data_IF_584011854287
#
_entry.id   IF_584011854287
#
_cell.length_a   1.000
_cell.length_b   1.000
_cell.length_c   1.000
_cell.angle_alpha   90.00
_cell.angle_beta   90.00
_cell.angle_gamma   90.00
#
_symmetry.space_group_name_H-M   'P 1'
#
loop_
_entity.id
_entity.type
_entity.pdbx_description
1 polymer ?
#
# COMPACT_ATOMS: atom_id res chain seq x y z
N UNK A 1 -2.30 -16.11 -23.94
CA UNK A 1 -0.62 -15.22 -23.79
C UNK A 1 -0.67 -14.22 -22.93
N UNK A 2 0.42 -14.44 -22.13
CA UNK A 2 0.70 -14.11 -20.84
C UNK A 2 0.24 -12.37 -21.01
N UNK A 3 -0.07 -12.22 -19.85
CA UNK A 3 -0.02 -10.60 -19.53
C UNK A 3 0.61 -9.79 -19.29
N UNK A 4 1.09 -8.96 -19.90
CA UNK A 4 2.29 -7.82 -19.31
C UNK A 4 3.77 -7.39 -20.19
N UNK A 5 3.70 -7.56 -21.50
CA UNK A 5 4.60 -7.02 -22.13
C UNK A 5 4.03 -6.73 -23.46
N UNK A 6 3.43 -5.52 -23.90
CA UNK A 6 3.65 -4.94 -25.10
C UNK A 6 4.96 -4.94 -25.57
N UNK A 7 5.62 -5.70 -26.45
CA UNK A 7 6.58 -5.34 -27.29
C UNK A 7 6.52 -4.29 -28.16
N UNK A 8 7.08 -3.60 -28.32
CA UNK A 8 7.84 -2.21 -29.26
C UNK A 8 8.67 -1.12 -28.83
N UNK A 9 8.99 -0.51 -29.86
CA UNK A 9 10.62 -0.22 -29.58
C UNK A 9 10.92 1.01 -29.04
N UNK A 10 12.29 0.66 -28.28
CA UNK A 10 12.40 1.73 -27.34
C UNK A 10 12.44 2.66 -28.22
N UNK A 11 11.99 4.23 -28.00
CA UNK A 11 11.56 5.37 -27.97
C UNK A 11 10.36 5.44 -28.65
N UNK A 12 9.66 4.33 -28.70
CA UNK A 12 8.25 5.00 -29.08
C UNK A 12 7.02 5.71 -28.25
N UNK A 13 6.79 6.83 -28.90
CA UNK A 13 6.05 7.23 -28.19
C UNK A 13 4.58 7.24 -27.44
N UNK A 14 3.79 6.37 -28.06
CA UNK A 14 2.46 5.89 -28.14
C UNK A 14 2.48 4.18 -28.16
N UNK A 15 2.16 3.90 -27.38
CA UNK A 15 1.92 2.57 -27.40
C UNK A 15 0.42 1.56 -27.16
N UNK A 16 0.37 0.71 -27.91
CA UNK A 16 -1.20 0.35 -27.83
C UNK A 16 -1.23 -0.89 -27.02
N UNK A 17 -1.82 -0.89 -25.95
CA UNK A 17 -2.18 -2.13 -25.22
C UNK A 17 -3.74 -2.69 -25.20
N UNK A 18 -4.01 -3.74 -25.39
CA UNK A 18 -5.54 -4.52 -24.77
C UNK A 18 -5.19 -4.74 -23.79
N UNK A 19 -6.23 -4.00 -22.89
CA UNK A 19 -6.58 -4.42 -21.33
C UNK A 19 -8.03 -5.20 -21.61
N UNK A 20 -8.25 -5.94 -20.95
CA UNK A 20 -9.56 -6.66 -20.34
C UNK A 20 -10.81 -6.03 -19.87
N UNK A 21 -10.16 -4.17 -19.41
CA UNK A 21 -11.80 -3.37 -18.86
C UNK A 21 -11.16 -2.24 -19.06
N UNK A 22 -11.68 -1.60 -19.56
CA UNK A 22 -11.70 -0.02 -19.21
C UNK A 22 -11.23 0.78 -18.00
N UNK A 23 -12.15 -0.39 -17.02
CA UNK A 23 -11.68 0.16 -15.60
C UNK A 23 -10.30 -0.19 -15.27
N UNK A 24 -9.76 -1.30 -15.67
CA UNK A 24 -8.24 -1.63 -15.30
C UNK A 24 -7.09 -0.62 -15.81
N UNK A 25 -7.45 0.60 -16.56
CA UNK A 25 -7.57 1.60 -17.00
C UNK A 25 -7.32 2.75 -16.63
N UNK A 26 -8.55 3.07 -15.76
CA UNK A 26 -9.35 4.10 -14.87
C UNK A 26 -9.61 4.18 -13.53
N UNK A 27 -9.22 3.10 -12.97
CA UNK A 27 -9.11 2.97 -11.51
C UNK A 27 -8.08 1.83 -11.10
N UNK A 28 -7.05 2.47 -10.06
CA UNK A 28 -6.47 1.48 -9.24
C UNK A 28 -6.75 1.92 -7.93
N UNK A 29 -6.43 0.59 -7.19
CA UNK A 29 -6.43 0.96 -5.50
C UNK A 29 -5.18 -0.24 -5.29
N UNK A 30 -4.72 0.43 -3.99
CA UNK A 30 -3.82 -0.14 -3.26
C UNK A 30 -4.20 -1.18 -2.19
N UNK A 31 -3.65 -2.38 -2.01
CA UNK A 31 -4.23 -3.34 -0.75
C UNK A 31 -3.08 -3.46 0.01
N UNK A 32 -2.85 -3.42 1.18
CA UNK A 32 -1.59 -3.39 1.71
C UNK A 32 -2.08 -4.60 3.07
N UNK A 33 -1.42 -5.80 3.03
CA UNK A 33 -1.52 -6.69 3.70
C UNK A 33 0.48 -7.05 4.54
N UNK A 34 0.27 -7.23 5.50
CA UNK A 34 1.31 -7.81 6.26
C UNK A 34 1.00 -9.15 7.21
N UNK A 35 2.29 -9.47 6.83
CA UNK A 35 2.21 -11.13 7.59
C UNK A 35 3.24 -11.26 8.90
N UNK A 36 3.03 -11.65 9.76
CA UNK A 36 3.62 -12.17 10.64
C UNK A 36 4.10 -13.13 11.01
N UNK A 37 5.29 -13.98 10.38
CA UNK A 37 5.76 -15.25 10.29
C UNK A 37 6.09 -15.75 11.82
N UNK A 38 6.32 -15.35 12.73
CA UNK A 38 6.01 -15.60 14.27
C UNK A 38 4.94 -16.28 14.31
N UNK A 39 4.08 -15.96 14.32
CA UNK A 39 2.55 -15.92 14.69
C UNK A 39 1.61 -16.89 13.15
N UNK A 40 2.40 -17.09 11.95
CA UNK A 40 1.98 -17.46 10.98
C UNK A 40 0.56 -16.88 11.17
N UNK A 41 0.43 -15.77 10.70
CA UNK A 41 -1.26 -15.15 11.27
C UNK A 41 -0.90 -13.81 9.87
N UNK A 42 -2.08 -13.27 9.25
CA UNK A 42 -2.17 -11.40 8.60
C UNK A 42 -2.08 -10.71 9.67
N UNK A 43 -1.88 -9.83 9.58
CA UNK A 43 -2.36 -8.53 10.30
C UNK A 43 -3.79 -8.94 10.14
N UNK A 44 -4.53 -8.30 11.21
CA UNK A 44 -5.87 -8.42 11.59
C UNK A 44 -6.90 -7.58 10.74
N UNK A 45 -6.31 -6.37 10.08
CA UNK A 45 -6.70 -5.28 9.69
C UNK A 45 -6.19 -4.82 8.02
N UNK A 46 -7.34 -5.13 7.15
CA UNK A 46 -6.78 -5.11 6.11
C UNK A 46 -6.73 -3.60 5.81
N UNK A 47 -5.72 -2.82 4.63
CA UNK A 47 -5.74 -1.38 4.52
C UNK A 47 -6.04 -1.80 2.99
N UNK A 48 -6.93 -0.93 2.90
CA UNK A 48 -8.14 -0.75 1.29
C UNK A 48 -7.30 0.93 0.88
N UNK A 49 -6.63 1.36 -0.26
CA UNK A 49 -6.66 2.59 -0.70
C UNK A 49 -7.03 2.72 -2.05
N UNK A 50 -8.47 3.15 -2.43
CA UNK A 50 -8.95 3.99 -3.44
C UNK A 50 -8.50 4.97 -4.35
N UNK A 51 -8.52 4.76 -5.53
CA UNK A 51 -8.02 6.24 -6.81
C UNK A 51 -9.33 6.95 -6.29
N UNK A 52 -9.48 8.32 -6.04
CA UNK A 52 -10.18 9.02 -6.22
C UNK A 52 -9.89 9.94 -6.87
N UNK A 53 -11.14 11.19 -7.59
CA UNK A 53 -10.29 12.12 -7.96
C UNK A 53 -9.97 13.53 -7.44
N UNK A 54 -10.74 13.33 -6.34
CA UNK A 54 -9.83 13.96 -5.31
C UNK A 54 -9.69 13.85 -3.90
N UNK A 55 -8.95 12.68 -3.98
CA UNK A 55 -8.32 11.93 -2.40
C UNK A 55 -9.19 12.26 -1.55
N UNK A 56 -10.14 11.78 -1.87
CA UNK A 56 -11.74 12.11 -0.73
C UNK A 56 -12.43 10.52 -1.46
N UNK A 57 -13.48 9.86 -0.28
CA UNK A 57 -14.57 9.13 -0.72
C UNK A 57 -15.36 10.22 -0.51
N UNK A 58 -16.45 10.03 -1.86
CA UNK A 58 -17.64 11.16 -1.48
C UNK A 58 -18.65 10.75 -0.42
N UNK A 59 -19.53 11.89 -0.34
CA UNK A 59 -20.11 11.61 1.31
C UNK A 59 -21.15 9.88 1.04
N UNK A 60 -21.88 10.12 -1.04
CA UNK A 60 -22.38 8.51 -0.47
C UNK A 60 -21.78 7.00 -0.52
N UNK A 61 -20.39 6.96 -1.20
CA UNK A 61 -19.81 5.97 -0.49
C UNK A 61 -19.37 5.85 0.52
N UNK A 62 -19.04 6.60 1.51
CA UNK A 62 -18.68 6.77 2.87
C UNK A 62 -20.32 6.30 3.34
N UNK A 63 -21.13 6.65 3.12
CA UNK A 63 -22.46 5.99 3.80
C UNK A 63 -22.77 4.67 3.62
N UNK A 64 -22.72 4.49 2.10
CA UNK A 64 -22.98 2.89 1.79
C UNK A 64 -22.23 1.92 1.78
N UNK A 65 -20.91 2.12 1.69
CA UNK A 65 -19.57 1.36 1.83
C UNK A 65 -19.84 -0.15 2.69
N UNK A 66 -19.52 -0.92 2.49
CA UNK A 66 -19.38 -2.05 3.57
C UNK A 66 -18.33 -1.30 4.60
N UNK A 67 -18.72 -1.91 6.34
CA UNK A 67 -17.51 -0.99 7.23
C UNK A 67 -17.45 -2.52 8.18
N UNK A 68 -16.09 -2.59 8.34
CA UNK A 68 -15.72 -3.64 9.43
C UNK A 68 -14.43 -2.77 10.14
N UNK A 69 -14.79 -3.90 11.66
CA UNK A 69 -13.15 -3.61 12.35
C UNK A 69 -12.13 -3.96 11.42
N UNK A 70 -12.16 -4.62 10.89
CA UNK A 70 -11.04 -5.87 9.96
C UNK A 70 -10.92 -4.98 8.87
N UNK A 71 -11.23 -3.74 8.56
CA UNK A 71 -10.86 -3.26 7.34
C UNK A 71 -11.15 -1.44 7.41
N UNK A 72 -9.82 -1.34 6.87
CA UNK A 72 -9.16 0.34 7.14
C UNK A 72 -9.53 0.79 5.60
N UNK A 73 -10.37 1.57 4.97
CA UNK A 73 -10.50 2.44 3.68
C UNK A 73 -10.03 3.80 3.66
N UNK A 74 -9.25 3.89 2.97
CA UNK A 74 -9.04 5.60 2.48
C UNK A 74 -8.87 5.33 1.11
N UNK A 75 -8.89 6.63 0.66
CA UNK A 75 -8.89 7.34 -0.90
C UNK A 75 -7.70 8.06 -0.86
N UNK A 76 -6.94 8.10 -2.27
CA UNK A 76 -6.00 9.02 -3.21
C UNK A 76 -6.05 9.45 -4.18
N UNK A 77 -5.33 10.50 -4.72
CA UNK A 77 -5.25 10.93 -5.90
C UNK A 77 -4.68 10.22 -6.79
N UNK A 78 -3.51 9.51 -6.31
CA UNK A 78 -2.62 8.88 -7.30
C UNK A 78 -2.59 7.39 -7.13
N UNK A 79 -3.26 6.54 -6.40
CA UNK A 79 -3.90 5.31 -6.18
C UNK A 79 -2.46 4.55 -5.49
N UNK A 80 -1.37 5.70 -5.38
CA UNK A 80 -0.11 5.13 -4.99
C UNK A 80 0.06 5.26 -3.24
N UNK A 81 0.73 4.30 -2.95
CA UNK A 81 1.34 4.41 -1.53
C UNK A 81 2.44 5.38 -1.35
N UNK A 82 1.75 6.71 -1.09
CA UNK A 82 3.43 7.63 -0.75
C UNK A 82 3.18 8.45 0.85
N UNK A 83 2.72 9.33 0.88
CA UNK A 83 2.41 9.51 2.79
C UNK A 83 1.62 8.69 3.18
N UNK A 84 0.43 7.75 2.18
CA UNK A 84 -0.38 6.99 2.85
C UNK A 84 0.24 5.49 3.86
N UNK A 85 1.67 5.54 3.98
CA UNK A 85 2.30 4.46 4.53
C UNK A 85 2.65 4.87 5.71
N UNK A 86 2.46 6.04 6.13
CA UNK A 86 2.67 6.95 7.54
C UNK A 86 1.23 6.43 8.35
N UNK A 87 0.05 6.80 7.40
CA UNK A 87 -1.11 6.78 8.09
C UNK A 87 -1.48 5.44 8.55
N UNK A 88 -0.90 4.32 7.04
CA UNK A 88 -1.16 2.75 7.37
C UNK A 88 -0.23 2.49 8.28
N UNK A 89 0.97 3.06 8.99
CA UNK A 89 2.03 2.67 9.91
C UNK A 89 0.46 3.13 11.63
N UNK A 90 0.34 4.17 11.23
CA UNK A 90 -0.34 5.17 12.52
C UNK A 90 -1.68 3.64 12.95
N UNK A 91 -2.44 3.91 11.91
CA UNK A 91 -3.62 3.68 11.72
C UNK A 91 -4.12 1.99 11.86
N UNK A 92 -2.94 1.30 11.49
CA UNK A 92 -3.39 -0.02 10.97
C UNK A 92 -2.39 -1.15 11.49
N UNK A 93 -0.75 -0.50 11.03
CA UNK A 93 0.36 -1.69 11.85
C UNK A 93 0.83 -1.32 12.92
N UNK A 94 1.24 0.19 13.97
CA UNK A 94 1.46 0.04 14.75
C UNK A 94 0.43 -0.30 16.32
N UNK A 95 -1.06 -0.31 15.85
CA UNK A 95 -1.96 -0.79 16.80
C UNK A 95 -1.56 -2.52 17.14
N UNK A 96 -0.91 -3.17 16.32
CA UNK A 96 -1.35 -4.52 16.45
C UNK A 96 0.38 -5.18 16.95
N UNK A 97 1.07 -3.89 17.19
CA UNK A 97 2.59 -4.49 17.70
C UNK A 97 2.43 -5.07 18.89
N UNK A 98 3.29 -5.34 19.63
CA UNK A 98 3.93 -5.47 20.77
C UNK A 98 5.22 -4.94 21.03
N UNK A 99 5.98 -4.82 22.44
CA UNK A 99 6.96 -3.82 22.96
C UNK A 99 7.99 -3.79 21.43
N UNK A 100 8.13 -5.36 20.88
CA UNK A 100 9.10 -5.36 19.63
C UNK A 100 8.66 -5.58 18.35
N UNK A 101 9.26 -4.63 17.36
CA UNK A 101 8.70 -5.06 16.21
C UNK A 101 9.65 -5.02 15.11
N UNK A 102 9.71 -5.89 13.94
CA UNK A 102 11.04 -6.03 13.44
C UNK A 102 9.75 -5.90 11.83
N UNK A 103 10.28 -4.94 11.11
CA UNK A 103 9.39 -4.43 9.75
C UNK A 103 10.15 -4.99 8.55
N UNK A 104 9.92 -5.92 7.70
CA UNK A 104 10.61 -6.13 6.12
C UNK A 104 10.09 -5.64 5.35
N UNK A 105 10.32 -4.93 4.47
CA UNK A 105 10.46 -4.87 2.75
C UNK A 105 11.03 -4.40 2.09
N UNK A 106 10.37 -4.17 0.63
CA UNK A 106 11.51 -3.75 -0.27
C UNK A 106 11.99 -2.34 -0.25
N UNK A 107 13.21 -2.43 -0.96
CA UNK A 107 14.05 -0.25 -1.18
C UNK A 107 13.20 0.32 -1.28
N UNK A 108 11.72 0.07 -1.63
CA UNK A 108 11.11 1.16 -2.71
C UNK A 108 11.14 2.58 -1.56
N UNK A 109 11.21 3.47 -2.08
CA UNK A 109 11.34 5.19 -2.05
C UNK A 109 10.26 5.12 -0.74
N UNK A 110 8.88 5.04 -1.36
CA UNK A 110 8.28 5.25 0.16
C UNK A 110 8.35 4.91 1.35
N UNK A 111 8.81 4.01 1.37
CA UNK A 111 9.27 3.12 3.13
C UNK A 111 10.51 4.27 3.59
N UNK A 112 11.03 5.00 2.59
CA UNK A 112 13.04 5.47 3.15
C UNK A 112 12.46 6.55 4.45
N UNK A 113 11.31 6.81 4.44
CA UNK A 113 11.29 8.13 5.36
C UNK A 113 10.71 7.96 6.97
N UNK A 114 11.73 7.14 7.24
CA UNK A 114 11.62 6.55 8.32
C UNK A 114 11.42 8.00 10.23
N UNK A 115 11.68 9.04 9.32
CA UNK A 115 11.54 9.67 10.48
C UNK A 115 9.87 10.32 10.53
N UNK A 116 9.29 10.25 9.38
CA UNK A 116 7.89 10.65 9.89
C UNK A 116 7.16 9.37 10.48
N UNK A 117 7.67 8.08 10.16
CA UNK A 117 7.41 6.59 10.86
C UNK A 117 7.99 6.74 12.35
N UNK A 118 8.61 7.56 12.41
CA UNK A 118 8.93 7.51 14.55
C UNK A 118 7.97 8.98 14.78
N UNK A 119 7.49 10.00 14.23
CA UNK A 119 6.93 10.22 14.54
C UNK A 119 5.40 10.11 15.33
N UNK A 120 5.23 9.24 14.09
CA UNK A 120 3.84 8.46 15.04
C UNK A 120 3.80 7.31 15.45
N UNK A 121 4.87 6.25 15.47
CA UNK A 121 5.10 5.43 16.27
C UNK A 121 5.15 5.49 18.07
N UNK A 122 4.07 4.75 18.34
CA UNK A 122 3.96 4.48 20.37
C UNK A 122 5.19 4.65 20.61
N UNK A 123 5.67 5.62 21.89
CA UNK A 123 6.42 5.73 22.36
C UNK A 123 7.39 4.56 22.90
N UNK A 124 6.35 3.65 23.86
CA UNK A 124 6.49 2.05 24.11
C UNK A 124 6.63 1.04 23.19
N UNK A 125 6.66 1.67 21.82
CA UNK A 125 7.00 0.43 20.58
C UNK A 125 8.64 0.53 20.45
N UNK A 126 9.18 -0.60 20.53
CA UNK A 126 10.94 -0.39 19.77
C UNK A 126 10.62 -1.23 18.32
N UNK A 127 11.03 -0.45 17.13
CA UNK A 127 10.13 -0.76 16.10
C UNK A 127 11.89 -0.18 15.26
N UNK A 128 12.09 -1.67 14.28
CA UNK A 128 13.34 -1.67 13.26
C UNK A 128 12.65 -2.02 12.10
N UNK A 129 13.11 -0.64 11.16
CA UNK A 129 12.73 -1.24 9.16
C UNK A 129 13.93 -2.17 8.93
N UNK A 130 14.02 -3.16 8.34
CA UNK A 130 14.85 -4.12 7.78
C UNK A 130 14.50 -3.55 5.72
N UNK A 131 15.23 -3.30 4.99
CA UNK A 131 15.08 -3.10 3.61
C UNK A 131 16.10 -4.20 3.01
N UNK A 132 14.92 -4.39 2.59
CA UNK A 132 15.40 -5.79 1.39
C UNK A 132 16.83 -5.19 0.10
N UNK A 133 17.50 -5.09 0.07
CA UNK A 133 18.70 -4.59 -0.97
C UNK A 133 18.13 -4.22 -2.26
N UNK A 134 18.35 -3.26 -2.77
CA UNK A 134 17.20 -3.03 -4.37
C UNK A 134 17.93 -3.51 -5.12
N UNK A 135 17.25 -3.89 -5.99
CA UNK A 135 17.42 -5.62 -7.47
C UNK A 135 17.41 -6.44 -7.22
N UNK A 136 17.24 -7.19 -5.81
CA UNK A 136 17.44 -8.62 -5.37
C UNK A 136 15.61 -9.23 -5.36
N UNK A 137 14.60 -8.00 -5.38
CA UNK A 137 13.14 -8.80 -5.52
C UNK A 137 13.07 -8.33 -6.77
N UNK A 138 12.48 -9.54 -7.86
CA UNK A 138 11.83 -9.62 -9.08
C UNK A 138 11.06 -8.69 -9.80
N UNK A 139 11.33 -8.01 -10.90
CA UNK A 139 10.27 -7.12 -11.93
C UNK A 139 9.53 -7.86 -12.06
#
# INVERSE_FOLDING_TARGET
MRPGRTLDFVGAKHVSALTHSQNSMTHCYTVMMCVSPGVRKFLPVLFIMLQEPKGILGPLVKNSMFKSSHLYVTASTSGKMTKLYIEWCEKVFFPHMNQHCIFLDDSWSTFSDQEAVDEVKPAELEYEMITIPPKVTGP
#
